data_IF_611531291405
#
_entry.id   IF_611531291405
#
_cell.length_a   1.000
_cell.length_b   1.000
_cell.length_c   1.000
_cell.angle_alpha   90.00
_cell.angle_beta   90.00
_cell.angle_gamma   90.00
#
_symmetry.space_group_name_H-M   'P 1'
#
loop_
_entity.id
_entity.type
_entity.pdbx_description
1 polymer ?
#
# COMPACT_ATOMS: atom_id res chain seq x y z
N UNK A 1 -28.25 0.04 6.47
CA UNK A 1 -26.74 0.14 5.56
C UNK A 1 -26.25 -1.40 6.53
N UNK A 2 -26.92 -2.30 6.09
CA UNK A 2 -26.85 -3.70 6.49
C UNK A 2 -25.11 -4.34 6.35
N UNK A 3 -24.46 -4.52 7.51
CA UNK A 3 -23.11 -5.15 7.14
C UNK A 3 -23.16 -6.57 6.73
N UNK A 4 -23.28 -6.68 5.96
CA UNK A 4 -23.04 -8.39 5.88
C UNK A 4 -21.57 -8.62 6.41
N UNK A 5 -21.53 -9.44 7.47
CA UNK A 5 -20.37 -10.61 7.70
C UNK A 5 -19.43 -10.90 6.43
N UNK A 6 -19.77 -11.10 5.44
CA UNK A 6 -19.26 -11.74 4.60
C UNK A 6 -18.20 -10.51 3.42
N UNK A 7 -19.22 -9.51 3.45
CA UNK A 7 -18.38 -8.44 2.61
C UNK A 7 -17.36 -7.93 3.41
N UNK A 8 -18.17 -7.43 4.72
CA UNK A 8 -17.04 -6.87 6.04
C UNK A 8 -15.85 -7.56 6.11
N UNK A 9 -16.15 -8.88 5.94
CA UNK A 9 -14.58 -9.99 5.89
C UNK A 9 -13.73 -9.93 4.32
N UNK A 10 -14.57 -9.45 3.84
CA UNK A 10 -13.87 -9.90 2.00
C UNK A 10 -13.32 -8.12 2.04
N UNK A 11 -13.75 -7.08 2.50
CA UNK A 11 -13.15 -5.82 2.70
C UNK A 11 -11.89 -5.95 3.85
N UNK A 12 -12.26 -6.34 5.14
CA UNK A 12 -10.65 -6.95 5.77
C UNK A 12 -9.69 -7.38 5.19
N UNK A 13 -9.91 -8.62 4.09
CA UNK A 13 -8.87 -9.41 3.50
C UNK A 13 -8.32 -8.44 2.47
N UNK A 14 -8.57 -7.82 1.36
CA UNK A 14 -8.13 -6.64 0.88
C UNK A 14 -7.60 -5.39 0.73
N UNK A 15 -7.67 -5.04 1.71
CA UNK A 15 -7.39 -3.92 2.53
C UNK A 15 -5.70 -4.34 3.44
N UNK A 16 -5.61 -5.77 3.81
CA UNK A 16 -5.11 -6.09 4.93
C UNK A 16 -3.66 -6.58 3.67
N UNK A 17 -4.46 -6.89 2.71
CA UNK A 17 -3.35 -7.83 1.34
C UNK A 17 -2.40 -6.44 0.19
N UNK A 18 -3.82 -5.42 0.42
CA UNK A 18 -3.08 -3.87 -0.61
C UNK A 18 -2.41 -3.30 0.73
N UNK A 19 -1.78 -3.23 1.97
CA UNK A 19 -1.13 -2.83 3.08
C UNK A 19 -0.31 -3.52 3.28
N UNK A 20 0.01 -5.21 3.47
CA UNK A 20 0.89 -5.64 3.46
C UNK A 20 1.86 -6.03 2.25
N UNK A 21 1.04 -6.11 0.83
CA UNK A 21 2.09 -5.99 -0.10
C UNK A 21 3.00 -4.41 -0.63
N UNK A 22 2.20 -3.68 0.00
CA UNK A 22 2.73 -2.67 -0.43
C UNK A 22 4.11 -2.12 0.73
N UNK A 23 3.69 -2.65 2.01
CA UNK A 23 5.15 -2.74 2.82
C UNK A 23 6.46 -3.90 2.79
N UNK A 24 5.72 -5.06 1.96
CA UNK A 24 6.53 -6.30 1.40
C UNK A 24 7.69 -5.72 0.15
N UNK A 25 7.20 -4.67 -0.98
CA UNK A 25 7.93 -3.56 -1.65
C UNK A 25 8.47 -2.83 -1.34
N UNK A 26 8.38 -1.60 0.04
CA UNK A 26 9.07 -0.80 0.32
C UNK A 26 10.21 -1.34 1.22
N UNK A 27 10.14 -2.45 1.94
CA UNK A 27 11.07 -3.11 2.98
C UNK A 27 12.41 -3.19 2.17
N UNK A 28 12.74 -3.25 0.98
CA UNK A 28 13.69 -3.39 0.16
C UNK A 28 13.96 -1.65 -0.23
N UNK A 29 13.44 -1.14 -1.03
CA UNK A 29 13.11 -0.18 -1.55
C UNK A 29 13.93 0.84 -0.21
N UNK A 30 13.47 0.81 0.59
CA UNK A 30 13.70 1.79 1.78
C UNK A 30 15.09 1.04 2.32
N UNK A 31 15.21 0.40 2.53
CA UNK A 31 16.68 -0.18 3.18
C UNK A 31 17.52 0.24 2.26
N UNK A 32 17.60 -0.38 0.59
CA UNK A 32 18.44 0.08 -0.16
C UNK A 32 18.51 2.19 -0.09
N UNK A 33 17.53 2.70 -0.42
CA UNK A 33 17.22 3.80 -0.22
C UNK A 33 18.34 4.29 0.23
N UNK A 34 17.84 4.32 2.19
CA UNK A 34 18.99 4.93 2.86
C UNK A 34 20.16 4.93 2.93
N UNK A 35 20.75 3.61 2.07
CA UNK A 35 22.00 3.20 2.09
C UNK A 35 22.68 4.53 0.64
N UNK A 36 21.47 4.58 -0.08
CA UNK A 36 21.75 5.70 -1.43
C UNK A 36 22.32 7.42 -0.69
N UNK A 37 21.01 7.75 0.33
CA UNK A 37 20.71 9.07 1.08
C UNK A 37 21.96 9.08 1.67
N UNK A 38 22.87 8.10 2.52
CA UNK A 38 23.83 8.18 3.33
C UNK A 38 25.22 8.74 2.18
N UNK A 39 25.55 8.25 1.28
CA UNK A 39 26.26 8.23 0.38
C UNK A 39 26.03 9.62 -0.02
N UNK A 40 24.87 10.04 -1.13
CA UNK A 40 24.70 10.99 -2.11
C UNK A 40 23.27 11.58 -1.48
N UNK A 41 22.99 12.25 -0.46
CA UNK A 41 21.79 13.04 0.02
C UNK A 41 21.20 13.79 -1.06
N UNK A 42 21.66 13.91 -2.12
CA UNK A 42 20.87 14.43 -3.21
C UNK A 42 20.17 13.68 -4.19
N UNK A 43 20.25 12.72 -4.05
CA UNK A 43 19.88 11.45 -4.40
C UNK A 43 18.30 11.22 -3.68
N UNK A 44 18.25 11.82 -2.95
CA UNK A 44 16.49 11.53 -2.01
C UNK A 44 15.62 11.73 -2.63
N UNK A 45 15.47 12.65 -3.62
CA UNK A 45 14.06 12.29 -4.86
C UNK A 45 14.13 11.57 -5.57
N UNK A 46 15.20 11.01 -6.05
CA UNK A 46 15.06 9.44 -6.54
C UNK A 46 15.15 8.46 -6.02
N UNK A 47 15.38 9.00 -4.66
CA UNK A 47 15.29 7.14 -3.80
C UNK A 47 13.54 7.35 -3.37
N UNK A 48 12.78 8.57 -3.78
CA UNK A 48 11.44 8.74 -2.97
C UNK A 48 10.25 8.46 -4.09
N UNK A 49 10.92 8.74 -5.12
CA UNK A 49 10.28 8.26 -6.58
C UNK A 49 10.08 6.83 -6.46
N UNK A 50 11.37 6.33 -5.98
CA UNK A 50 11.27 4.82 -6.12
C UNK A 50 10.31 4.00 -4.88
N UNK A 51 10.29 4.94 -3.54
CA UNK A 51 9.75 4.49 -2.78
C UNK A 51 8.28 4.84 -2.58
N UNK A 52 7.66 5.85 -3.40
CA UNK A 52 6.30 5.76 -3.30
C UNK A 52 5.37 4.67 -4.53
N UNK A 53 6.75 4.20 -5.52
CA UNK A 53 5.28 3.39 -6.45
C UNK A 53 5.05 2.01 -6.21
N UNK A 54 5.29 1.62 -4.87
CA UNK A 54 4.44 0.70 -4.28
C UNK A 54 3.22 1.19 -3.53
N UNK A 55 2.88 2.09 -3.30
CA UNK A 55 1.58 3.07 -2.46
C UNK A 55 0.58 2.56 -3.42
N UNK A 56 0.63 2.41 -4.85
CA UNK A 56 -0.57 1.56 -5.85
C UNK A 56 -1.32 0.57 -5.40
N UNK A 57 -0.29 -0.31 -4.28
CA UNK A 57 -1.22 -1.31 -3.89
C UNK A 57 -2.18 -1.02 -3.03
N UNK A 58 -2.13 -0.62 -1.96
CA UNK A 58 -2.25 -0.54 -0.98
C UNK A 58 -3.79 0.51 -1.32
N UNK A 59 -3.36 1.84 -2.02
CA UNK A 59 -4.50 2.22 -2.78
C UNK A 59 -6.01 1.65 -3.40
N UNK A 60 -5.37 0.66 -4.62
CA UNK A 60 -6.05 -0.57 -4.82
C UNK A 60 -7.38 -1.00 -3.81
N UNK A 61 -6.51 -2.08 -2.32
CA UNK A 61 -7.00 -2.43 -1.84
C UNK A 61 -7.85 -1.54 -1.11
N UNK A 62 -7.60 -0.10 -0.90
CA UNK A 62 -8.50 0.45 0.00
C UNK A 62 -9.70 0.90 -0.85
N UNK A 63 -9.39 1.26 -2.27
CA UNK A 63 -10.44 1.77 -2.67
C UNK A 63 -11.64 0.67 -2.82
N UNK A 64 -10.77 -0.57 -3.22
CA UNK A 64 -11.71 -1.61 -3.24
C UNK A 64 -12.38 -2.01 -2.05
N UNK A 65 -11.88 -2.45 -0.73
CA UNK A 65 -12.56 -2.59 0.46
C UNK A 65 -13.61 -1.38 0.69
N UNK A 66 -13.38 -0.66 0.38
CA UNK A 66 -14.44 0.73 0.49
C UNK A 66 -15.57 0.36 -0.09
N UNK A 67 -15.73 -0.18 -1.29
CA UNK A 67 -16.22 -0.37 -2.54
C UNK A 67 -17.39 -1.23 -1.76
N UNK A 68 -16.72 -2.70 -0.87
CA UNK A 68 -17.67 -3.76 -0.80
C UNK A 68 -18.14 -3.52 0.46
N UNK A 69 -17.56 -2.33 1.33
CA UNK A 69 -18.46 -1.94 2.57
C UNK A 69 -19.35 -0.91 2.44
N UNK A 70 -19.33 -0.11 1.43
CA UNK A 70 -20.62 0.19 0.93
C UNK A 70 -21.55 -0.30 0.26
N UNK A 71 -21.56 -1.10 -0.27
CA UNK A 71 -22.18 -2.52 -1.03
C UNK A 71 -22.51 -1.16 -2.23
N UNK A 72 -21.50 -1.16 -3.37
CA UNK A 72 -21.64 -0.43 -4.32
C UNK A 72 -21.48 -1.18 -5.51
N UNK A 73 -20.53 -2.41 -4.88
CA UNK A 73 -20.91 -3.83 -6.33
C UNK A 73 -21.99 -4.43 -5.92
#
# INVERSE_FOLDING_TARGET
>A
MVTDPTLSLAAAIVMAGGLIGTGIAQQGIGAAGMGIIAEKPEKFGQVLFFFVIPETLWIIGFVLGVILLLNIL
#
